data_IF_202823976908
#
_entry.id   IF_202823976908
#
_cell.length_a   1.000
_cell.length_b   1.000
_cell.length_c   1.000
_cell.angle_alpha   90.00
_cell.angle_beta   90.00
_cell.angle_gamma   90.00
#
_symmetry.space_group_name_H-M   'P 1'
#
loop_
_entity.id
_entity.type
_entity.pdbx_description
1 polymer ?
#
# COMPACT_ATOMS: atom_id res chain seq x y z
N UNK A 1 9.59 2.45 -24.14
CA UNK A 1 8.96 3.31 -23.06
C UNK A 1 9.19 2.87 -21.99
N UNK A 2 9.43 4.02 -20.90
CA UNK A 2 9.92 3.34 -19.53
C UNK A 2 8.43 3.49 -18.61
N UNK A 3 8.92 2.44 -17.79
CA UNK A 3 7.28 2.39 -16.94
C UNK A 3 8.76 2.03 -15.58
N UNK A 4 7.65 3.02 -14.62
CA UNK A 4 7.92 2.82 -13.10
C UNK A 4 6.75 2.80 -12.15
N UNK A 5 6.80 1.47 -11.43
CA UNK A 5 5.48 1.48 -10.71
C UNK A 5 6.19 0.37 -9.41
N UNK A 6 5.16 0.60 -8.35
CA UNK A 6 5.05 0.21 -6.79
C UNK A 6 4.62 -1.21 -6.39
N UNK A 7 4.79 -1.89 -5.36
CA UNK A 7 4.26 -2.83 -4.95
C UNK A 7 4.57 -2.21 -3.37
N UNK A 8 2.93 -2.44 -2.29
CA UNK A 8 3.43 -1.82 -1.17
C UNK A 8 2.49 -2.98 -0.19
N UNK A 9 2.77 -3.40 0.80
CA UNK A 9 2.21 -3.63 2.38
C UNK A 9 0.11 -3.74 1.90
N UNK A 10 -0.59 -4.69 1.36
CA UNK A 10 -1.76 -4.60 1.24
C UNK A 10 -2.53 -3.82 1.88
N UNK A 11 -2.81 -3.74 3.39
CA UNK A 11 -3.29 -3.18 4.46
C UNK A 11 -3.42 -1.75 4.18
N UNK A 12 -1.55 -1.48 3.80
CA UNK A 12 -1.17 0.07 4.01
C UNK A 12 -1.63 0.38 2.84
N UNK A 13 -1.64 0.47 1.88
CA UNK A 13 -2.14 0.58 0.07
C UNK A 13 -3.54 0.43 0.76
N UNK A 14 -4.81 0.01 1.22
CA UNK A 14 -5.78 0.08 1.16
C UNK A 14 -6.29 1.02 2.19
N UNK A 15 -5.43 1.49 3.75
CA UNK A 15 -6.18 2.81 4.34
C UNK A 15 -5.11 3.82 3.24
N UNK A 16 -4.20 3.53 2.57
CA UNK A 16 -4.02 4.71 1.94
C UNK A 16 -4.71 5.20 0.91
N UNK A 17 -5.33 4.11 0.60
CA UNK A 17 -6.68 4.58 -0.61
C UNK A 17 -7.83 4.87 -0.34
N UNK A 18 -8.07 4.92 0.89
CA UNK A 18 -9.33 5.36 1.80
C UNK A 18 -9.17 6.42 2.00
N UNK A 19 -7.57 6.69 2.33
CA UNK A 19 -7.76 8.42 2.76
C UNK A 19 -7.72 9.03 1.60
N UNK A 20 -6.89 8.80 0.28
CA UNK A 20 -7.17 9.59 -0.63
C UNK A 20 -8.47 10.00 -1.56
N UNK A 21 -9.33 9.10 -1.00
CA UNK A 21 -10.89 9.15 -1.36
C UNK A 21 -11.97 9.56 -0.22
N UNK A 22 -11.29 9.65 0.61
CA UNK A 22 -11.90 10.00 1.95
C UNK A 22 -13.40 10.46 1.92
N UNK A 23 -13.41 11.78 1.00
CA UNK A 23 -14.51 12.70 0.80
C UNK A 23 -16.03 12.01 0.08
N UNK A 24 -15.05 11.13 -1.13
CA UNK A 24 -16.54 10.03 -1.35
C UNK A 24 -16.95 9.13 -0.49
N UNK A 25 -16.41 8.64 0.52
CA UNK A 25 -17.28 8.03 1.57
C UNK A 25 -17.88 8.73 2.38
N UNK A 26 -17.31 9.82 2.97
CA UNK A 26 -17.69 10.56 4.05
C UNK A 26 -17.84 11.93 3.67
N UNK A 27 -19.05 12.24 3.15
CA UNK A 27 -19.23 13.59 2.31
C UNK A 27 -18.81 15.24 3.98
N UNK A 28 -18.52 15.89 3.48
CA UNK A 28 -17.75 16.76 4.10
C UNK A 28 -16.73 16.52 5.04
N UNK A 29 -16.06 15.43 5.32
CA UNK A 29 -15.27 14.76 5.97
C UNK A 29 -14.10 15.48 6.82
N UNK A 30 -13.75 16.41 6.23
CA UNK A 30 -12.76 17.58 6.91
C UNK A 30 -13.57 18.55 7.75
N UNK A 31 -14.96 19.29 7.68
CA UNK A 31 -15.25 19.42 8.37
C UNK A 31 -16.30 18.94 9.83
N UNK A 32 -16.01 17.59 9.98
CA UNK A 32 -16.39 17.04 10.63
C UNK A 32 -15.52 16.58 11.19
N UNK A 33 -14.33 16.20 10.91
CA UNK A 33 -13.13 15.96 11.67
C UNK A 33 -12.90 17.16 12.40
N UNK A 34 -13.00 18.67 11.73
CA UNK A 34 -12.47 19.02 12.50
C UNK A 34 -13.62 19.32 14.31
N UNK A 35 -14.63 19.15 13.60
CA UNK A 35 -15.54 19.53 14.80
C UNK A 35 -15.82 18.10 16.02
N UNK A 36 -14.43 17.31 15.79
CA UNK A 36 -14.84 15.57 16.37
C UNK A 36 -15.94 15.02 15.91
N UNK A 37 -16.72 15.22 15.02
CA UNK A 37 -18.02 14.55 14.60
C UNK A 37 -17.81 13.33 13.86
N UNK A 38 -16.76 13.01 13.61
CA UNK A 38 -16.43 11.20 13.18
C UNK A 38 -15.07 10.91 14.11
N UNK A 39 -15.39 9.98 14.84
CA UNK A 39 -14.41 8.80 15.61
C UNK A 39 -13.80 7.77 14.87
N UNK A 40 -12.65 7.16 15.51
CA UNK A 40 -11.59 6.13 14.63
C UNK A 40 -13.14 5.11 14.44
N UNK A 41 -13.82 4.51 15.31
CA UNK A 41 -14.43 3.03 15.27
C UNK A 41 -15.88 3.61 14.06
N UNK A 42 -16.39 5.17 13.66
CA UNK A 42 -16.65 5.23 12.63
C UNK A 42 -16.02 4.54 11.19
N UNK A 43 -14.65 4.99 11.18
CA UNK A 43 -13.76 5.04 10.30
C UNK A 43 -13.53 3.38 9.87
N UNK A 44 -13.33 3.05 11.17
CA UNK A 44 -12.64 1.14 10.74
C UNK A 44 -14.31 0.83 10.70
N UNK A 45 -15.30 0.75 10.79
CA UNK A 45 -16.58 0.67 10.17
C UNK A 45 -16.56 0.79 8.30
N UNK A 46 -16.49 1.83 8.28
CA UNK A 46 -16.56 2.52 6.73
C UNK A 46 -15.23 1.61 6.13
N UNK A 47 -14.07 1.70 6.68
CA UNK A 47 -12.90 0.99 5.93
C UNK A 47 -13.39 -0.71 6.11
N UNK A 48 -14.11 -1.68 7.13
CA UNK A 48 -14.18 -2.73 6.67
C UNK A 48 -15.45 -3.59 6.26
N UNK A 49 -16.63 -2.40 5.95
CA UNK A 49 -17.69 -2.74 5.13
C UNK A 49 -18.12 -2.17 4.00
N UNK A 50 -17.55 -0.45 3.82
CA UNK A 50 -18.01 0.32 3.00
C UNK A 50 -16.88 0.33 1.65
N UNK A 51 -15.78 0.22 2.15
CA UNK A 51 -14.38 0.44 1.31
C UNK A 51 -14.44 -0.59 0.90
N UNK A 52 -14.49 -1.96 1.97
CA UNK A 52 -14.28 -3.56 1.35
C UNK A 52 -15.01 -3.90 0.63
N UNK A 53 -16.80 -3.92 0.93
CA UNK A 53 -17.85 -4.47 -0.09
C UNK A 53 -18.25 -4.11 -0.97
N UNK A 54 -18.14 -2.60 -1.39
CA UNK A 54 -18.91 -1.95 -2.34
C UNK A 54 -17.98 -1.61 -3.48
N UNK A 55 -15.97 -2.16 -3.43
CA UNK A 55 -15.26 -1.85 -3.85
C UNK A 55 -14.58 -2.63 -5.06
N UNK A 56 -14.24 -3.93 -3.90
CA UNK A 56 -13.37 -5.28 -4.01
C UNK A 56 -12.01 -4.25 -4.75
N UNK A 57 -11.80 -3.22 -4.00
CA UNK A 57 -10.80 -2.38 -3.70
C UNK A 57 -9.57 -2.67 -3.31
N UNK A 58 -10.55 -4.05 -2.06
CA UNK A 58 -9.08 -4.93 -1.38
C UNK A 58 -8.52 -5.66 -2.26
N UNK A 59 -8.70 -5.86 -3.32
CA UNK A 59 -8.71 -7.33 -4.36
C UNK A 59 -7.60 -6.46 -6.03
N UNK A 60 -7.71 -5.04 -5.92
CA UNK A 60 -6.80 -3.78 -6.63
C UNK A 60 -5.54 -4.40 -6.16
N UNK A 61 -5.13 -4.66 -5.14
CA UNK A 61 -3.34 -4.93 -5.45
C UNK A 61 -3.01 -6.30 -5.76
N UNK A 62 -4.10 -7.71 -5.49
CA UNK A 62 -4.03 -8.97 -5.94
C UNK A 62 -4.14 -8.96 -7.53
N UNK A 63 -4.59 -8.15 -8.45
CA UNK A 63 -5.36 -8.11 -9.91
C UNK A 63 -4.95 -7.03 -10.63
N UNK A 64 -4.26 -6.13 -10.05
CA UNK A 64 -3.87 -4.67 -10.83
C UNK A 64 -2.63 -4.67 -11.88
N UNK A 65 -1.84 -5.58 -11.73
CA UNK A 65 -0.85 -5.82 -12.35
C UNK A 65 -1.06 -6.96 -13.71
N UNK A 66 -2.27 -7.94 -13.13
CA UNK A 66 -2.82 -9.16 -14.25
C UNK A 66 -3.96 -8.15 -15.26
N UNK A 67 -4.24 -7.19 -15.01
CA UNK A 67 -5.24 -6.14 -15.57
C UNK A 67 -4.91 -5.37 -16.11
N UNK A 68 -3.67 -4.44 -15.53
CA UNK A 68 -3.37 -3.38 -16.83
C UNK A 68 -1.94 -3.41 -17.11
N UNK A 69 -0.72 -4.53 -16.74
CA UNK A 69 0.06 -4.76 -16.99
C UNK A 69 0.45 -5.71 -17.91
N UNK A 70 0.20 -6.68 -18.23
CA UNK A 70 -0.30 -7.31 -19.37
C UNK A 70 -1.27 -7.65 -20.26
N UNK A 71 -2.12 -7.23 -20.42
CA UNK A 71 -2.75 -6.65 -22.07
C UNK A 71 -2.35 -5.61 -22.28
N UNK A 72 -1.79 -4.33 -21.46
CA UNK A 72 -1.35 -3.26 -22.35
C UNK A 72 0.28 -3.18 -22.80
N UNK A 73 1.35 -3.91 -21.78
CA UNK A 73 2.75 -4.15 -22.30
C UNK A 73 3.43 -5.07 -21.72
N UNK A 74 2.08 -6.57 -22.08
CA UNK A 74 2.48 -7.60 -22.64
C UNK A 74 3.80 -8.11 -21.45
N UNK A 75 3.85 -7.43 -19.88
CA UNK A 75 4.79 -7.98 -18.69
C UNK A 75 3.97 -8.27 -17.45
N UNK A 76 3.66 -10.10 -17.38
CA UNK A 76 3.96 -10.69 -16.22
C UNK A 76 4.33 -10.59 -15.37
N UNK A 77 4.03 -9.72 -14.59
CA UNK A 77 5.30 -9.89 -13.16
C UNK A 77 5.76 -10.82 -12.22
N UNK A 78 4.03 -11.36 -12.09
CA UNK A 78 4.14 -12.82 -11.32
C UNK A 78 4.86 -14.06 -11.87
N UNK A 79 5.02 -14.36 -13.40
CA UNK A 79 5.50 -15.36 -14.03
C UNK A 79 7.02 -15.77 -14.41
N UNK A 80 7.63 -15.02 -13.10
CA UNK A 80 8.83 -14.89 -13.01
C UNK A 80 9.49 -14.21 -11.24
N UNK A 81 10.70 -14.69 -10.51
CA UNK A 81 10.57 -14.31 -9.06
C UNK A 81 11.01 -13.15 -9.44
N UNK A 82 10.49 -12.84 -7.58
CA UNK A 82 10.71 -11.56 -7.42
C UNK A 82 11.71 -11.48 -6.39
N UNK A 83 12.73 -10.76 -6.52
CA UNK A 83 14.15 -10.38 -5.35
C UNK A 83 14.39 -10.01 -4.25
N UNK A 84 13.11 -10.65 -3.70
CA UNK A 84 12.47 -10.31 -2.44
C UNK A 84 13.58 -8.90 -1.30
N UNK A 85 14.63 -9.55 -1.38
CA UNK A 85 15.77 -9.05 -0.20
C UNK A 85 16.15 -7.54 -1.05
N UNK A 86 16.25 -7.87 -2.69
CA UNK A 86 16.80 -6.63 -3.23
C UNK A 86 15.91 -5.14 -3.31
N UNK A 87 14.38 -5.70 -3.40
CA UNK A 87 13.40 -4.70 -3.09
C UNK A 87 13.43 -4.21 -4.65
N UNK A 88 13.50 -4.24 -5.69
CA UNK A 88 12.80 -4.09 -7.20
C UNK A 88 13.57 -5.09 -7.93
N UNK A 89 13.03 -4.94 -9.19
CA UNK A 89 13.41 -5.58 -10.65
C UNK A 89 12.60 -4.71 -11.75
N UNK A 90 13.72 -5.23 -12.27
CA UNK A 90 13.22 -4.27 -13.64
C UNK A 90 13.11 -5.66 -14.86
N UNK A 91 12.11 -5.34 -15.69
CA UNK A 91 10.94 -6.35 -16.61
C UNK A 91 11.17 -5.72 -18.20
N UNK A 92 11.24 -6.52 -19.08
CA UNK A 92 11.46 -5.93 -20.26
C UNK A 92 10.84 -6.82 -20.93
N UNK A 93 9.66 -6.17 -22.24
CA UNK A 93 8.82 -7.04 -23.30
C UNK A 93 9.29 -5.41 -24.47
N UNK A 94 8.47 -6.58 -25.61
CA UNK A 94 8.72 -5.81 -26.59
C UNK A 94 8.37 -4.71 -26.74
N UNK A 95 9.75 -3.29 -26.90
CA UNK A 95 9.44 -1.99 -26.98
C UNK A 95 8.75 -1.39 -24.95
N UNK A 96 9.13 -2.27 -24.22
CA UNK A 96 8.82 -1.39 -22.51
C UNK A 96 9.65 -1.55 -21.95
N UNK A 97 10.13 -1.30 -21.23
CA UNK A 97 11.34 -1.20 -19.74
C UNK A 97 10.10 -1.22 -18.23
N UNK A 98 10.06 -1.90 -17.54
CA UNK A 98 9.17 -1.86 -16.62
C UNK A 98 9.84 -1.65 -15.32
N UNK A 99 10.04 -0.57 -14.45
CA UNK A 99 10.46 -1.01 -12.96
C UNK A 99 9.16 -0.98 -11.82
N UNK A 100 9.45 -2.26 -11.50
CA UNK A 100 8.80 -2.44 -9.63
C UNK A 100 9.81 -2.43 -9.04
N UNK A 101 9.33 -1.55 -7.97
CA UNK A 101 9.83 -1.12 -6.79
C UNK A 101 9.14 -1.16 -5.38
N UNK A 102 9.80 -2.20 -4.84
CA UNK A 102 8.96 -2.48 -2.93
C UNK A 102 8.74 -0.74 -2.46
N UNK A 103 7.69 -0.70 -1.73
CA UNK A 103 7.62 1.19 -1.81
C UNK A 103 8.32 0.81 -0.14
N UNK A 104 8.50 -0.62 0.59
CA UNK A 104 8.85 -0.55 1.75
C UNK A 104 10.83 -0.73 1.93
N UNK A 105 11.15 -0.75 0.29
CA UNK A 105 12.42 -0.73 0.30
C UNK A 105 13.30 0.37 -0.56
N UNK A 106 12.12 1.37 -0.59
CA UNK A 106 12.23 2.29 -2.02
C UNK A 106 13.58 3.37 -1.09
N UNK A 107 13.53 3.94 -0.05
CA UNK A 107 14.51 4.81 0.25
C UNK A 107 16.19 3.91 0.20
N UNK A 108 16.03 2.44 0.32
CA UNK A 108 17.20 1.88 0.39
C UNK A 108 17.55 1.57 -0.96
N UNK A 109 16.64 1.05 -1.77
CA UNK A 109 17.08 0.56 -3.10
C UNK A 109 17.05 1.67 -4.79
N UNK A 110 16.17 3.14 -3.84
CA UNK A 110 15.68 3.53 -5.65
C UNK A 110 16.90 3.88 -5.83
N UNK A 111 18.24 4.85 -5.76
CA UNK A 111 19.41 5.22 -6.13
C UNK A 111 20.10 4.25 -6.99
N UNK A 112 20.12 3.19 -6.68
CA UNK A 112 20.54 1.80 -7.55
C UNK A 112 19.67 1.20 -8.50
N UNK A 113 18.75 1.15 -8.16
CA UNK A 113 17.57 0.78 -9.29
C UNK A 113 16.95 1.66 -10.41
N UNK A 114 16.58 3.52 -9.42
CA UNK A 114 16.98 4.32 -10.91
C UNK A 114 18.30 4.51 -11.84
N UNK A 115 19.25 4.69 -11.62
CA UNK A 115 20.46 4.60 -12.22
C UNK A 115 20.33 3.12 -13.18
N UNK A 116 20.35 1.65 -12.61
CA UNK A 116 20.25 0.62 -13.61
C UNK A 116 19.09 0.65 -14.66
N UNK A 117 17.68 1.60 -14.10
CA UNK A 117 16.71 1.56 -15.16
C UNK A 117 16.84 2.51 -16.13
N UNK A 118 17.49 3.74 -15.32
CA UNK A 118 17.23 4.96 -16.76
C UNK A 118 18.92 5.66 -17.09
N UNK A 119 19.52 4.85 -16.53
CA UNK A 119 21.27 4.90 -16.85
C UNK A 119 22.09 6.26 -16.04
N UNK A 120 21.16 7.05 -15.33
CA UNK A 120 21.39 8.62 -14.48
C UNK A 120 21.36 8.21 -12.85
N UNK A 121 21.59 9.36 -12.35
CA UNK A 121 21.31 9.34 -10.80
C UNK A 121 20.47 10.55 -10.42
N UNK A 122 19.62 10.15 -9.96
CA UNK A 122 18.44 10.85 -9.54
C UNK A 122 18.44 11.38 -8.10
N UNK A 123 18.68 12.46 -7.50
CA UNK A 123 18.17 12.46 -6.34
C UNK A 123 16.76 12.39 -5.73
N UNK A 124 16.85 11.89 -4.83
CA UNK A 124 15.51 11.20 -3.80
C UNK A 124 14.66 12.22 -3.60
N UNK A 125 13.59 13.35 -3.70
CA UNK A 125 13.38 14.46 -2.97
C UNK A 125 11.76 13.63 -2.66
N UNK A 126 11.74 14.11 -1.18
CA UNK A 126 10.39 13.75 -0.30
C UNK A 126 9.41 14.88 -1.03
N UNK A 127 8.81 14.16 -2.25
CA UNK A 127 7.55 14.91 -2.88
C UNK A 127 5.68 14.90 -2.08
N UNK A 128 5.82 13.45 -1.39
CA UNK A 128 4.66 12.72 -0.66
C UNK A 128 5.05 12.34 -0.11
N UNK A 129 4.94 12.75 0.95
CA UNK A 129 5.37 12.67 2.33
C UNK A 129 3.90 13.09 3.04
N UNK A 130 3.39 11.62 3.08
CA UNK A 130 1.38 12.24 3.62
C UNK A 130 2.02 13.22 4.48
N UNK A 131 2.73 13.51 5.33
CA UNK A 131 2.86 14.68 6.31
C UNK A 131 2.46 16.24 6.04
N UNK A 132 2.56 16.23 4.59
CA UNK A 132 2.15 17.88 3.99
C UNK A 132 0.90 17.67 3.50
N UNK A 133 0.03 16.93 4.11
CA UNK A 133 -1.41 16.76 3.42
C UNK A 133 -2.44 16.93 4.77
N UNK A 134 -3.07 18.11 4.61
CA UNK A 134 -4.10 18.15 5.64
C UNK A 134 -4.82 17.33 6.81
N UNK A 135 -4.87 15.76 6.27
CA UNK A 135 -5.36 14.95 6.89
C UNK A 135 -4.14 14.06 7.73
N UNK A 136 -2.52 14.49 7.59
CA UNK A 136 -1.95 13.65 7.93
C UNK A 136 -2.07 12.91 9.66
N UNK A 137 -2.20 13.97 10.34
CA UNK A 137 -2.31 13.79 11.89
C UNK A 137 -3.45 12.37 12.09
N UNK A 138 -4.77 13.03 11.98
CA UNK A 138 -5.86 12.11 11.05
C UNK A 138 -5.69 10.42 11.01
N UNK A 139 -4.46 10.80 9.74
CA UNK A 139 -4.35 9.29 8.99
C UNK A 139 -3.20 8.60 9.81
N UNK A 140 -2.15 9.28 10.72
CA UNK A 140 -2.01 8.40 11.97
C UNK A 140 -2.45 8.09 12.63
N UNK A 141 -3.51 8.48 13.73
CA UNK A 141 -4.59 8.23 14.34
C UNK A 141 -5.62 7.08 14.13
N UNK A 142 -5.60 7.09 13.18
CA UNK A 142 -6.80 6.19 12.68
C UNK A 142 -5.51 4.76 12.48
N UNK A 143 -4.68 5.14 12.18
CA UNK A 143 -3.43 3.69 11.83
C UNK A 143 -3.03 3.25 12.98
N UNK A 144 -3.23 4.20 14.01
CA UNK A 144 -2.66 3.78 15.42
C UNK A 144 -3.77 3.29 16.42
N UNK A 145 -5.47 3.58 16.25
CA UNK A 145 -6.55 3.14 16.73
C UNK A 145 -7.36 2.02 16.08
N UNK A 146 -6.70 1.93 14.68
CA UNK A 146 -7.47 0.68 13.82
C UNK A 146 -7.55 -0.54 14.12
N UNK A 147 -8.72 -0.92 14.68
CA UNK A 147 -8.63 -2.76 15.17
C UNK A 147 -9.43 -3.28 13.81
N UNK A 148 -8.27 -4.09 13.34
CA UNK A 148 -8.83 -4.82 12.43
C UNK A 148 -9.36 -6.72 12.66
N UNK A 149 -10.03 -7.26 12.18
CA UNK A 149 -10.14 -8.90 12.80
C UNK A 149 -9.18 -9.26 12.02
N UNK A 150 -8.82 -10.60 12.91
CA UNK A 150 -7.94 -11.45 12.74
C UNK A 150 -8.09 -12.13 11.45
N UNK A 151 -9.23 -12.41 10.86
CA UNK A 151 -9.66 -13.41 9.83
C UNK A 151 -9.17 -11.93 8.43
N UNK A 152 -9.57 -11.23 8.68
CA UNK A 152 -9.45 -10.16 7.37
C UNK A 152 -7.62 -9.75 7.09
N UNK A 153 -6.82 -9.73 8.29
CA UNK A 153 -5.43 -9.74 8.38
C UNK A 153 -5.08 -10.65 7.78
N UNK A 154 -5.15 -12.33 8.12
CA UNK A 154 -4.80 -13.41 7.66
C UNK A 154 -5.22 -13.41 6.10
N UNK A 155 -6.24 -13.28 5.38
CA UNK A 155 -6.96 -13.11 4.42
C UNK A 155 -5.77 -12.19 3.49
N UNK A 156 -5.58 -11.06 3.69
CA UNK A 156 -4.88 -9.98 2.95
C UNK A 156 -3.96 -10.57 2.76
N UNK A 157 -2.87 -11.23 3.75
CA UNK A 157 -1.83 -12.01 3.84
C UNK A 157 -1.43 -13.42 3.49
N UNK A 158 -2.76 -14.13 2.81
CA UNK A 158 -2.58 -15.61 2.58
C UNK A 158 -2.44 -15.47 0.54
N UNK A 159 -2.51 -14.21 0.34
CA UNK A 159 -2.69 -14.40 -1.11
C UNK A 159 -1.24 -14.48 -1.67
N UNK A 160 -1.30 -15.02 -2.67
CA UNK A 160 -0.13 -15.27 -3.96
C UNK A 160 0.52 -14.17 -4.36
N UNK A 161 0.01 -13.53 -4.56
CA UNK A 161 0.03 -11.93 -4.78
C UNK A 161 1.12 -11.53 -3.77
N UNK A 162 0.90 -11.81 -2.42
CA UNK A 162 1.65 -10.86 -1.39
C UNK A 162 3.02 -11.93 -0.98
N UNK A 163 3.16 -13.57 -1.18
CA UNK A 163 4.35 -14.13 -1.51
C UNK A 163 5.03 -14.07 -2.65
N UNK A 164 4.84 -13.72 -3.71
CA UNK A 164 5.31 -13.12 -4.60
C UNK A 164 6.52 -12.05 -4.32
N UNK A 165 6.06 -11.08 -4.01
CA UNK A 165 6.86 -10.30 -3.82
C UNK A 165 7.01 -10.17 -2.15
N UNK A 166 6.53 -10.35 -1.08
CA UNK A 166 7.20 -10.56 -0.02
C UNK A 166 8.04 -12.01 0.81
N UNK A 167 8.98 -11.98 1.40
CA UNK A 167 9.01 -12.87 2.11
C UNK A 167 8.13 -13.07 3.39
N UNK A 168 8.44 -14.76 4.21
CA UNK A 168 8.13 -14.69 4.99
C UNK A 168 8.02 -13.88 6.38
N UNK A 169 9.33 -13.42 6.79
CA UNK A 169 9.71 -12.81 7.66
C UNK A 169 8.94 -11.00 7.29
N UNK A 170 8.99 -10.81 6.17
CA UNK A 170 8.10 -9.44 5.94
C UNK A 170 6.86 -9.31 6.11
N UNK A 171 6.09 -10.67 6.12
CA UNK A 171 4.62 -11.25 5.64
C UNK A 171 4.42 -11.21 7.69
N UNK A 172 5.19 -11.95 8.15
CA UNK A 172 5.19 -12.09 9.69
C UNK A 172 4.95 -10.95 10.48
N UNK A 173 5.90 -9.56 9.98
CA UNK A 173 6.21 -8.72 10.74
C UNK A 173 5.34 -7.56 9.96
N UNK A 174 4.57 -7.32 9.12
CA UNK A 174 2.98 -7.33 8.36
C UNK A 174 2.13 -7.55 9.80
N UNK A 175 1.70 -8.37 9.55
CA UNK A 175 0.96 -9.52 10.21
C UNK A 175 0.96 -8.78 11.83
N UNK A 176 2.00 -8.94 12.46
CA UNK A 176 2.04 -8.38 13.82
C UNK A 176 2.04 -6.83 14.13
N UNK A 177 2.46 -6.24 13.05
CA UNK A 177 2.05 -4.61 12.94
C UNK A 177 0.62 -4.78 12.62
N UNK A 178 -0.39 -5.20 12.07
CA UNK A 178 -1.39 -4.74 12.20
C UNK A 178 -2.71 -5.22 13.35
N UNK A 179 -1.78 -6.47 13.76
CA UNK A 179 -2.57 -6.80 15.18
C UNK A 179 -2.13 -6.14 16.35
N UNK A 180 -0.91 -5.20 16.36
CA UNK A 180 -0.68 -4.66 17.50
C UNK A 180 -1.19 -3.44 17.54
N UNK A 181 -1.58 -2.87 16.77
CA UNK A 181 -1.71 -1.49 16.50
C UNK A 181 -3.60 -1.91 17.16
N UNK A 182 -3.32 -0.74 18.19
CA UNK A 182 -4.80 -0.39 19.18
C UNK A 182 -4.40 0.54 19.70
N UNK A 183 -4.90 1.14 20.76
CA UNK A 183 -4.72 1.80 21.70
C UNK A 183 -3.55 1.40 23.17
N UNK A 184 -2.36 2.34 23.35
CA UNK A 184 -1.71 1.60 23.97
C UNK A 184 -2.81 1.88 25.43
N UNK A 185 -2.69 0.12 26.16
CA UNK A 185 -3.76 0.17 26.80
C UNK A 185 -3.13 1.25 28.31
N UNK A 186 -4.20 1.86 28.30
CA UNK A 186 -4.12 2.27 30.34
C UNK A 186 -3.78 0.84 30.90
N UNK A 187 -2.82 1.13 31.43
CA UNK A 187 -1.99 0.13 32.44
C UNK A 187 -2.66 1.00 33.37
N UNK A 188 -3.97 0.17 34.31
CA UNK A 188 -4.30 0.23 35.72
C UNK A 188 -3.40 -0.30 36.68
#
# INVERSE_FOLDING_TARGET
>A
MEVITLVRDPIARNVSGLFQTIERWIPDFYDRYSRKAIDTDELAEIFLHDYHDKIDSYKLPFHWFSAELQPVFGIDVLACDFPKSVGYKIYKSEGVELLLIKLEYLNQCFPTAIKEFLGFDIPMTSANVAADKSYYPLYQEFTRALKLPDAYIEQQYSCNYVRHFYSESEIDAFIKKWRTIGPLGQSV
#
